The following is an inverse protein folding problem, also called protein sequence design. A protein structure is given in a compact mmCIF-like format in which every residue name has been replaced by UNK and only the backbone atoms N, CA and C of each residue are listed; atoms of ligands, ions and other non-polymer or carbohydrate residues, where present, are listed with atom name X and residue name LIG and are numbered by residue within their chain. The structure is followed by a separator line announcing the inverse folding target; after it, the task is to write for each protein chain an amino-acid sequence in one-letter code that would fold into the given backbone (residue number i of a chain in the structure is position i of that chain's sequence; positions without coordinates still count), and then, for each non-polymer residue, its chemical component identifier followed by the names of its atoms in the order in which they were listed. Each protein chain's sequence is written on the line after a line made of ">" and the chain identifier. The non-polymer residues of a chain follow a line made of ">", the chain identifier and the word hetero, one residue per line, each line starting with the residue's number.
data_IF_220164846522
#
_entry.id   IF_220164846522
#
_cell.length_a   1.000
_cell.length_b   1.000
_cell.length_c   1.000
_cell.angle_alpha   90.00
_cell.angle_beta   90.00
_cell.angle_gamma   90.00
#
_symmetry.space_group_name_H-M   'P 1'
#
loop_
_entity.id
_entity.type
_entity.pdbx_description
1 polymer ?
#
# COMPACT_ATOMS: atom_id res chain seq x y z
N UNK A 1 -73.02 45.05 -32.02
CA UNK A 1 -71.61 45.58 -31.07
C UNK A 1 -71.30 44.44 -30.74
N UNK A 2 -70.06 43.48 -30.86
CA UNK A 2 -69.83 42.45 -30.36
C UNK A 2 -68.79 41.42 -30.70
N UNK A 3 -67.95 42.57 -31.97
CA UNK A 3 -66.91 41.89 -32.66
C UNK A 3 -65.21 42.39 -31.97
N UNK A 4 -65.45 43.27 -31.12
CA UNK A 4 -64.05 44.07 -30.80
C UNK A 4 -63.30 43.09 -29.38
N UNK A 5 -64.39 42.25 -28.57
CA UNK A 5 -63.66 41.51 -27.65
C UNK A 5 -63.45 40.41 -27.46
N UNK A 6 -63.60 39.52 -29.18
CA UNK A 6 -63.02 38.23 -28.97
C UNK A 6 -61.29 38.83 -29.51
N UNK A 7 -60.93 39.41 -30.30
CA UNK A 7 -59.94 40.10 -31.05
C UNK A 7 -58.92 40.46 -30.08
N UNK A 8 -59.34 41.00 -29.22
CA UNK A 8 -58.41 41.46 -28.15
C UNK A 8 -58.12 40.26 -27.15
N UNK A 9 -58.85 39.58 -26.79
CA UNK A 9 -58.65 38.20 -26.17
C UNK A 9 -57.21 37.00 -26.19
N UNK A 10 -57.58 36.88 -27.89
CA UNK A 10 -56.65 36.00 -28.88
C UNK A 10 -55.65 36.54 -28.65
N UNK A 11 -55.33 38.10 -28.97
CA UNK A 11 -54.02 38.58 -28.90
C UNK A 11 -53.06 38.87 -27.54
N UNK A 12 -53.49 38.53 -26.63
CA UNK A 12 -53.56 38.69 -25.06
C UNK A 12 -52.73 36.82 -25.20
N UNK A 13 -53.84 35.87 -25.13
CA UNK A 13 -53.83 34.68 -25.43
C UNK A 13 -52.88 34.49 -26.03
N UNK A 14 -52.15 34.63 -27.46
CA UNK A 14 -50.90 34.39 -28.06
C UNK A 14 -49.61 35.25 -27.59
N UNK A 15 -49.46 36.27 -26.70
CA UNK A 15 -48.51 37.36 -26.28
C UNK A 15 -47.96 36.53 -25.22
N UNK A 16 -49.01 36.07 -24.52
CA UNK A 16 -49.09 35.01 -23.09
C UNK A 16 -47.95 33.78 -23.76
N UNK A 17 -48.53 32.79 -24.67
CA UNK A 17 -48.12 32.35 -25.48
C UNK A 17 -46.72 32.29 -25.49
N UNK A 18 -46.11 33.27 -26.64
CA UNK A 18 -44.88 33.62 -26.75
C UNK A 18 -43.89 33.83 -25.69
N UNK A 19 -44.78 34.31 -24.52
CA UNK A 19 -43.87 34.53 -23.30
C UNK A 19 -43.55 33.33 -22.75
N UNK A 20 -44.32 32.54 -22.32
CA UNK A 20 -44.04 31.26 -21.65
C UNK A 20 -43.03 30.50 -22.53
N UNK A 21 -43.49 30.32 -23.75
CA UNK A 21 -42.30 29.71 -24.82
C UNK A 21 -40.56 30.26 -24.14
N UNK A 22 -40.54 31.69 -24.59
CA UNK A 22 -39.40 32.01 -24.34
C UNK A 22 -38.56 31.66 -22.60
N UNK A 23 -39.54 31.77 -21.72
CA UNK A 23 -39.49 31.54 -20.70
C UNK A 23 -38.70 30.41 -20.32
N UNK A 24 -39.23 29.15 -21.17
CA UNK A 24 -39.48 27.47 -21.15
C UNK A 24 -38.25 26.90 -21.62
N UNK A 25 -37.57 28.38 -23.10
CA UNK A 25 -36.44 27.41 -23.68
C UNK A 25 -35.26 28.49 -22.98
N UNK A 26 -35.11 29.67 -22.11
CA UNK A 26 -34.23 29.87 -21.47
C UNK A 26 -33.66 28.72 -19.70
N UNK A 27 -35.35 28.58 -19.56
CA UNK A 27 -35.21 27.80 -18.15
C UNK A 27 -34.03 26.30 -18.93
N UNK A 28 -34.94 25.71 -19.85
CA UNK A 28 -33.78 24.63 -19.92
C UNK A 28 -33.03 24.92 -20.53
N UNK A 29 -32.12 25.88 -21.71
CA UNK A 29 -31.13 26.25 -21.97
C UNK A 29 -30.03 25.97 -20.76
N UNK A 30 -30.44 27.30 -19.50
CA UNK A 30 -29.81 27.34 -18.44
C UNK A 30 -29.45 26.00 -17.91
N UNK A 31 -30.42 25.50 -17.66
CA UNK A 31 -30.68 23.78 -17.38
C UNK A 31 -29.56 23.01 -17.60
N UNK A 32 -29.32 22.68 -19.43
CA UNK A 32 -28.61 22.09 -20.05
C UNK A 32 -27.00 22.88 -19.94
N UNK A 33 -26.45 23.85 -19.83
CA UNK A 33 -25.62 24.79 -19.53
C UNK A 33 -25.25 24.10 -17.97
N UNK A 34 -26.15 24.36 -17.03
CA UNK A 34 -25.97 23.86 -15.50
C UNK A 34 -25.41 22.11 -15.71
N UNK A 35 -26.30 21.40 -15.91
CA UNK A 35 -26.00 19.97 -16.03
C UNK A 35 -24.42 19.58 -16.50
N UNK A 36 -23.91 20.45 -18.25
CA UNK A 36 -22.55 19.99 -18.74
C UNK A 36 -21.77 20.90 -17.64
N UNK A 37 -21.60 21.57 -17.17
CA UNK A 37 -20.52 22.86 -16.59
C UNK A 37 -20.51 21.81 -15.09
N UNK A 38 -21.75 21.02 -14.57
CA UNK A 38 -21.32 20.00 -12.89
C UNK A 38 -21.25 18.90 -13.62
N UNK A 39 -21.26 18.09 -14.66
CA UNK A 39 -20.48 16.79 -15.01
C UNK A 39 -19.24 17.48 -15.68
N UNK A 40 -18.71 18.11 -16.17
CA UNK A 40 -17.56 19.06 -16.35
C UNK A 40 -16.30 18.75 -15.02
N UNK A 41 -16.92 19.50 -14.35
CA UNK A 41 -16.12 19.76 -12.48
C UNK A 41 -16.50 18.42 -12.19
N UNK A 42 -17.30 17.09 -11.98
CA UNK A 42 -17.10 15.92 -11.62
C UNK A 42 -16.33 15.03 -12.17
N UNK A 43 -16.25 14.75 -13.23
CA UNK A 43 -15.09 14.04 -14.39
C UNK A 43 -13.81 14.79 -14.08
N UNK A 44 -13.55 16.12 -14.04
CA UNK A 44 -12.01 16.88 -13.45
C UNK A 44 -11.89 16.51 -12.30
N UNK A 45 -12.72 16.30 -10.64
CA UNK A 45 -12.64 16.12 -9.87
C UNK A 45 -12.28 14.73 -9.65
N UNK A 46 -13.19 13.59 -10.09
CA UNK A 46 -13.07 11.94 -10.18
C UNK A 46 -10.96 11.66 -11.30
N UNK A 47 -10.98 12.66 -11.93
CA UNK A 47 -9.46 12.27 -12.79
C UNK A 47 -8.60 12.79 -11.72
N UNK A 48 -8.40 13.94 -11.02
CA UNK A 48 -7.55 14.26 -10.03
C UNK A 48 -7.72 13.78 -8.63
N UNK A 49 -8.51 12.92 -7.81
CA UNK A 49 -8.88 12.05 -7.44
C UNK A 49 -8.15 11.20 -7.65
N UNK A 50 -8.16 10.38 -8.85
CA UNK A 50 -7.68 8.88 -9.03
C UNK A 50 -6.19 9.56 -9.44
N UNK A 51 -5.84 10.03 -9.98
CA UNK A 51 -4.74 10.59 -10.00
C UNK A 51 -3.40 10.28 -9.06
N UNK A 52 -4.36 11.10 -7.63
CA UNK A 52 -3.14 11.69 -6.69
C UNK A 52 -4.04 10.06 -5.70
N UNK A 53 -4.86 9.09 -5.99
CA UNK A 53 -4.87 7.97 -5.32
C UNK A 53 -3.79 7.12 -6.12
N UNK A 54 -3.42 6.60 -7.28
CA UNK A 54 -2.57 6.48 -7.87
C UNK A 54 -1.00 6.50 -7.36
N UNK A 55 -0.71 7.86 -7.13
CA UNK A 55 0.36 8.73 -7.19
C UNK A 55 0.73 7.79 -5.24
N UNK A 56 -0.49 7.99 -4.72
CA UNK A 56 -0.43 7.67 -3.12
C UNK A 56 0.38 6.08 -2.99
N UNK A 57 -0.42 4.98 -4.20
CA UNK A 57 -0.46 3.62 -3.66
C UNK A 57 1.17 3.41 -4.44
N UNK A 58 1.25 4.02 -5.57
CA UNK A 58 2.81 3.93 -6.34
C UNK A 58 3.90 4.80 -4.76
N UNK A 59 3.98 5.17 -4.41
CA UNK A 59 4.73 5.62 -2.96
C UNK A 59 4.65 5.13 -1.89
N UNK A 60 3.17 4.44 -1.52
CA UNK A 60 3.35 3.25 -0.97
C UNK A 60 4.09 2.36 -0.61
N UNK A 61 4.02 1.76 -2.66
CA UNK A 61 4.61 0.60 -2.94
C UNK A 61 6.32 0.84 -2.87
N UNK A 62 6.52 2.09 -3.51
CA UNK A 62 7.77 1.98 -3.58
C UNK A 62 8.42 2.23 -1.95
N UNK A 63 7.85 2.23 -1.02
CA UNK A 63 8.25 2.80 0.31
C UNK A 63 8.65 1.30 1.22
N UNK A 64 7.60 0.82 0.74
CA UNK A 64 7.48 -0.97 1.34
C UNK A 64 8.99 -1.72 0.30
N UNK A 65 8.87 -1.18 -0.42
CA UNK A 65 10.00 -1.73 -1.47
C UNK A 65 11.31 -1.82 -0.89
N UNK A 66 11.49 -0.40 -0.48
CA UNK A 66 13.07 -0.26 0.17
C UNK A 66 12.78 -0.12 1.47
N UNK A 67 12.29 -0.35 2.09
CA UNK A 67 11.87 -1.04 3.34
C UNK A 67 12.82 -2.45 3.25
N UNK A 68 12.02 -3.40 2.69
CA UNK A 68 12.37 -4.39 2.31
C UNK A 68 13.79 -5.06 1.70
N UNK A 69 13.91 -3.77 1.03
CA UNK A 69 15.85 -4.00 0.95
C UNK A 69 16.20 -3.20 1.89
N UNK A 70 16.67 -2.85 2.61
CA UNK A 70 16.80 -2.50 3.73
C UNK A 70 17.57 -3.36 4.55
N UNK A 71 15.80 -4.29 4.87
CA UNK A 71 15.89 -5.32 5.61
C UNK A 71 16.89 -6.60 5.30
N UNK A 72 16.96 -6.87 4.10
CA UNK A 72 17.76 -7.93 3.44
C UNK A 72 18.95 -7.81 3.87
N UNK A 73 19.72 -6.21 3.67
CA UNK A 73 20.93 -5.79 4.00
C UNK A 73 21.22 -5.89 5.51
N UNK A 74 20.17 -5.67 6.37
CA UNK A 74 20.68 -5.79 7.59
C UNK A 74 20.68 -7.78 7.65
N UNK A 75 19.70 -8.75 7.20
CA UNK A 75 19.80 -9.67 7.67
C UNK A 75 21.09 -10.76 6.94
N UNK A 76 21.32 -9.87 5.63
CA UNK A 76 22.53 -10.53 5.06
C UNK A 76 23.62 -10.62 5.09
N UNK A 77 24.84 -11.09 4.70
CA UNK A 77 25.92 -11.56 5.34
C UNK A 77 26.56 -9.56 5.42
N UNK A 78 27.50 -9.32 6.28
CA UNK A 78 27.91 -8.02 6.76
C UNK A 78 26.94 -7.54 7.22
N UNK A 79 25.39 -7.49 7.40
CA UNK A 79 24.19 -6.53 7.90
C UNK A 79 24.36 -7.10 9.14
N UNK A 80 24.24 -6.44 10.44
CA UNK A 80 24.00 -6.27 12.05
C UNK A 80 23.57 -7.53 12.13
N UNK A 81 22.52 -7.81 11.65
CA UNK A 81 21.81 -9.55 11.81
C UNK A 81 22.55 -10.67 11.33
N UNK A 82 22.99 -10.39 10.08
CA UNK A 82 24.25 -10.99 9.37
C UNK A 82 25.18 -11.67 9.67
N UNK A 83 25.64 -11.00 11.18
CA UNK A 83 27.26 -11.12 11.26
C UNK A 83 26.75 -11.50 12.35
N UNK A 84 26.00 -11.67 13.11
CA UNK A 84 25.37 -12.39 14.54
C UNK A 84 24.79 -13.63 13.98
N UNK A 85 24.64 -13.91 13.27
CA UNK A 85 24.13 -15.05 11.85
C UNK A 85 25.14 -16.04 11.82
N UNK A 86 26.11 -15.63 10.79
CA UNK A 86 27.30 -15.89 10.96
C UNK A 86 28.11 -16.38 11.85
N UNK A 87 28.13 -15.59 13.35
CA UNK A 87 28.93 -15.93 14.55
C UNK A 87 28.05 -17.28 14.98
N UNK A 88 26.60 -17.21 15.11
CA UNK A 88 25.84 -18.50 15.38
C UNK A 88 26.11 -19.72 14.82
N UNK A 89 26.28 -19.51 13.28
CA UNK A 89 26.34 -20.28 12.36
C UNK A 89 28.04 -21.39 12.43
N UNK A 90 28.76 -20.55 12.86
CA UNK A 90 30.06 -20.73 13.55
C UNK A 90 30.69 -21.13 15.04
N UNK A 91 29.55 -21.21 15.60
CA UNK A 91 29.93 -21.46 17.15
C UNK A 91 29.80 -23.01 16.94
N UNK A 92 30.92 -23.92 17.73
CA UNK A 92 31.23 -25.10 18.11
C UNK A 92 31.20 -25.84 19.22
N UNK A 93 30.93 -24.91 20.13
CA UNK A 93 30.38 -24.96 21.46
C UNK A 93 28.68 -24.84 22.01
N UNK A 94 28.04 -25.79 22.76
CA UNK A 94 26.91 -25.19 23.11
C UNK A 94 26.24 -24.30 23.97
N UNK A 95 27.28 -24.10 24.89
CA UNK A 95 26.97 -22.62 25.24
C UNK A 95 27.94 -21.44 24.32
N UNK A 96 28.36 -21.32 23.63
CA UNK A 96 28.30 -20.16 22.37
C UNK A 96 27.11 -20.21 21.59
N UNK A 97 26.96 -21.31 21.16
CA UNK A 97 25.57 -21.29 19.99
C UNK A 97 23.99 -20.99 21.00
N UNK A 98 24.42 -20.94 22.34
CA UNK A 98 23.09 -20.28 23.12
C UNK A 98 23.49 -19.00 23.38
N UNK A 99 24.71 -18.92 23.45
CA UNK A 99 24.64 -16.82 23.58
C UNK A 99 24.19 -16.21 22.33
N UNK A 100 25.05 -16.70 21.01
CA UNK A 100 24.70 -16.35 19.87
C UNK A 100 22.80 -16.41 19.70
N UNK A 101 22.50 -17.53 19.86
CA UNK A 101 21.36 -17.29 19.57
C UNK A 101 20.11 -16.55 19.83
N UNK A 102 20.45 -16.33 21.41
CA UNK A 102 19.89 -14.70 22.10
C UNK A 102 20.13 -14.02 21.56
N UNK A 103 21.23 -13.46 21.37
CA UNK A 103 21.92 -11.98 20.82
C UNK A 103 21.10 -11.93 19.11
N UNK A 104 21.02 -13.15 18.35
CA UNK A 104 19.98 -12.95 17.28
C UNK A 104 18.87 -13.02 17.39
N UNK A 105 18.01 -13.34 18.44
CA UNK A 105 17.02 -12.65 18.74
C UNK A 105 16.60 -11.87 19.27
N UNK A 106 17.58 -10.94 19.84
CA UNK A 106 17.94 -9.90 20.15
C UNK A 106 17.61 -8.61 18.96
N UNK A 107 18.67 -8.69 18.76
CA UNK A 107 19.19 -8.58 16.88
C UNK A 107 17.67 -8.21 16.41
N UNK A 108 17.19 -9.41 16.18
CA UNK A 108 15.85 -9.58 14.86
C UNK A 108 14.88 -9.08 15.28
N UNK A 109 14.89 -8.87 17.21
CA UNK A 109 13.49 -8.73 17.18
C UNK A 109 13.82 -6.49 17.11
N UNK A 110 14.96 -6.46 17.18
CA UNK A 110 15.87 -4.63 17.24
C UNK A 110 14.88 -4.11 15.81
N UNK A 111 15.01 -5.18 15.03
CA UNK A 111 14.17 -5.10 13.43
C UNK A 111 12.77 -4.23 13.42
N UNK A 112 12.37 -4.66 14.22
CA UNK A 112 10.69 -4.05 14.74
C UNK A 112 10.35 -2.44 14.66
N UNK A 113 11.80 -2.29 15.88
CA UNK A 113 11.71 -0.44 16.13
C UNK A 113 12.12 0.24 15.13
N UNK A 114 13.11 -0.53 13.46
CA UNK A 114 13.53 0.46 12.70
C UNK A 114 12.80 0.41 11.91
N UNK A 115 11.54 -0.84 11.60
CA UNK A 115 10.37 -0.39 11.07
C UNK A 115 9.29 -0.84 11.14
N UNK A 116 8.16 -0.19 12.04
CA UNK A 116 7.24 -0.68 12.31
C UNK A 116 5.81 -0.83 11.86
N UNK A 117 6.49 -1.37 10.25
CA UNK A 117 5.29 -2.33 9.51
C UNK A 117 5.94 -3.28 9.30
N UNK A 118 7.52 -3.58 10.06
CA UNK A 118 7.59 -5.41 9.84
C UNK A 118 6.81 -6.66 10.38
N UNK A 119 6.52 -7.09 10.02
CA UNK A 119 5.66 -8.28 10.43
C UNK A 119 6.53 -9.34 11.42
N UNK A 120 7.26 -9.90 10.56
CA UNK A 120 8.44 -10.78 10.83
C UNK A 120 9.15 -11.00 10.01
N UNK A 121 10.46 -11.20 10.15
CA UNK A 121 11.95 -11.74 9.31
C UNK A 121 11.89 -13.75 10.20
N UNK A 122 12.72 -14.31 8.75
CA UNK A 122 13.04 -15.16 9.67
C UNK A 122 13.92 -15.97 8.64
N UNK A 123 15.24 -16.74 9.13
CA UNK A 123 16.30 -17.70 8.35
C UNK A 123 15.31 -18.95 8.32
N UNK A 124 15.44 -19.39 6.65
CA UNK A 124 14.57 -20.70 6.56
C UNK A 124 15.87 -21.53 6.07
N UNK A 125 16.06 -22.80 6.47
CA UNK A 125 17.42 -23.59 5.81
C UNK A 125 16.60 -24.53 4.99
N UNK A 126 17.10 -24.59 3.58
CA UNK A 126 16.12 -24.73 2.41
C UNK A 126 16.53 -26.37 2.16
N UNK A 127 18.07 -27.04 2.70
CA UNK A 127 18.74 -28.25 2.54
C UNK A 127 17.89 -29.53 4.00
N UNK A 128 17.49 -28.29 5.48
CA UNK A 128 16.70 -29.02 6.23
C UNK A 128 15.49 -28.87 6.42
N UNK A 129 15.04 -27.79 5.47
CA UNK A 129 13.33 -27.95 5.45
C UNK A 129 12.47 -27.27 6.61
N UNK A 130 13.73 -26.53 7.28
CA UNK A 130 13.14 -25.69 8.71
C UNK A 130 13.43 -24.24 8.77
N UNK A 131 12.89 -24.23 9.93
CA UNK A 131 13.14 -22.78 10.13
C UNK A 131 14.64 -22.88 11.06
N UNK A 132 15.15 -21.89 10.69
CA UNK A 132 16.41 -22.31 11.64
C UNK A 132 16.12 -21.11 13.14
N UNK A 133 15.76 -19.60 12.52
CA UNK A 133 15.06 -18.87 13.49
C UNK A 133 14.54 -17.59 12.95
N UNK A 134 13.59 -17.43 13.74
CA UNK A 134 12.37 -16.54 13.43
C UNK A 134 12.64 -15.01 14.44
N UNK A 135 12.51 -13.93 13.99
CA UNK A 135 11.75 -12.65 14.58
C UNK A 135 11.01 -12.25 14.87
N UNK A 136 10.24 -11.26 15.59
CA UNK A 136 9.51 -10.85 16.50
C UNK A 136 7.93 -11.58 16.90
N UNK A 137 7.07 -11.47 16.43
CA UNK A 137 5.93 -12.28 17.12
C UNK A 137 5.23 -12.79 15.82
N UNK A 138 6.33 -13.82 14.97
CA UNK A 138 6.13 -14.92 14.21
C UNK A 138 5.86 -16.27 15.18
N UNK A 139 4.71 -16.03 14.31
CA UNK A 139 3.68 -17.77 15.17
C UNK A 139 4.70 -18.61 14.31
N UNK A 140 5.26 -19.95 15.20
CA UNK A 140 5.83 -20.89 14.75
C UNK A 140 4.99 -21.50 13.42
N UNK A 141 6.08 -21.78 12.77
CA UNK A 141 5.39 -22.13 11.63
C UNK A 141 5.28 -23.95 11.51
N UNK A 142 3.99 -24.11 11.77
CA UNK A 142 3.43 -25.68 11.80
C UNK A 142 3.80 -26.27 10.66
N UNK A 143 5.19 -26.95 10.55
CA UNK A 143 5.61 -27.95 9.37
C UNK A 143 5.09 -27.89 8.25
N UNK A 144 4.25 -27.19 7.89
CA UNK A 144 3.59 -27.00 6.13
C UNK A 144 4.39 -26.00 5.31
N UNK A 145 5.76 -26.21 5.43
CA UNK A 145 6.20 -25.01 4.69
C UNK A 145 5.76 -25.07 2.90
N UNK A 146 4.89 -25.94 2.59
CA UNK A 146 4.85 -25.98 1.38
C UNK A 146 4.43 -24.82 0.62
N UNK A 147 4.09 -23.70 1.01
CA UNK A 147 3.51 -22.59 0.73
C UNK A 147 4.51 -20.84 0.99
N UNK A 148 6.04 -21.27 1.16
CA UNK A 148 6.55 -20.09 0.73
C UNK A 148 6.70 -20.04 -0.83
N UNK A 149 6.73 -18.75 -1.35
CA UNK A 149 5.82 -18.11 -2.85
C UNK A 149 6.84 -18.32 -3.30
N UNK A 150 6.17 -18.99 -4.58
CA UNK A 150 6.94 -19.39 -6.00
C UNK A 150 7.86 -18.30 -6.22
N UNK A 151 9.07 -18.20 -6.88
CA UNK A 151 9.93 -17.41 -6.82
C UNK A 151 9.47 -16.69 -8.13
N UNK A 152 9.57 -15.46 -8.44
CA UNK A 152 9.72 -14.46 -9.57
C UNK A 152 11.10 -13.68 -9.47
N UNK A 153 12.12 -14.30 -9.75
CA UNK A 153 13.87 -13.67 -9.87
C UNK A 153 13.76 -11.92 -10.50
N UNK A 154 13.81 -11.29 -9.32
CA UNK A 154 14.41 -9.73 -9.71
C UNK A 154 15.55 -9.72 -8.78
N UNK A 155 16.79 -9.82 -9.48
CA UNK A 155 17.97 -9.28 -9.12
C UNK A 155 18.07 -9.98 -7.51
N UNK A 156 18.12 -11.17 -7.73
CA UNK A 156 18.24 -12.37 -6.70
C UNK A 156 17.67 -11.98 -5.06
N UNK A 157 16.53 -10.73 -5.32
CA UNK A 157 15.57 -11.20 -4.17
C UNK A 157 14.57 -11.45 -5.20
N UNK A 158 13.19 -11.73 -4.71
CA UNK A 158 11.66 -12.66 -4.84
C UNK A 158 10.94 -11.29 -3.95
N UNK A 159 10.30 -10.56 -4.58
CA UNK A 159 9.26 -10.20 -4.48
C UNK A 159 8.02 -10.56 -4.60
N UNK A 160 7.05 -10.58 -3.64
CA UNK A 160 5.54 -11.31 -3.45
C UNK A 160 4.21 -10.06 -3.16
N UNK A 161 3.81 -10.21 -4.53
CA UNK A 161 2.42 -8.96 -3.92
C UNK A 161 1.88 -9.17 -3.05
N UNK A 162 0.82 -7.99 -2.57
CA UNK A 162 0.05 -8.30 -1.58
C UNK A 162 -0.68 -9.84 -0.97
N UNK A 163 -0.49 -10.63 -0.18
CA UNK A 163 -0.82 -11.61 0.17
C UNK A 163 -1.09 -11.63 1.81
N UNK A 164 -1.89 -13.24 2.19
CA UNK A 164 -2.51 -12.95 3.71
C UNK A 164 -0.74 -13.54 4.11
N UNK A 165 -0.60 -12.88 5.39
CA UNK A 165 0.82 -13.37 6.15
C UNK A 165 1.17 -14.70 6.34
N UNK A 166 2.35 -15.27 6.40
CA UNK A 166 2.74 -16.79 6.50
C UNK A 166 3.44 -16.41 8.42
N UNK A 167 3.57 -15.35 8.30
CA UNK A 167 4.76 -15.16 9.71
C UNK A 167 3.77 -14.49 11.04
N UNK A 168 3.18 -13.58 10.38
CA UNK A 168 1.85 -13.08 11.47
C UNK A 168 0.49 -13.68 11.08
N UNK A 169 -0.13 -13.45 12.68
CA UNK A 169 -1.70 -13.94 13.07
C UNK A 169 -2.14 -12.73 12.40
N UNK A 170 -2.31 -11.62 11.71
CA UNK A 170 -3.30 -10.56 11.39
C UNK A 170 -4.14 -11.38 9.89
N UNK A 171 -4.57 -10.83 9.66
CA UNK A 171 -6.15 -10.61 8.15
C UNK A 171 -5.38 -9.49 7.22
N UNK A 172 -4.75 -9.15 8.03
CA UNK A 172 -4.37 -7.60 6.86
C UNK A 172 -3.25 -8.13 6.09
N UNK A 173 -3.29 -7.61 4.56
CA UNK A 173 -2.04 -8.10 3.49
C UNK A 173 -1.08 -7.78 3.69
N UNK A 174 0.17 -8.79 3.41
CA UNK A 174 1.39 -8.50 3.59
C UNK A 174 2.31 -8.54 2.12
N UNK A 175 3.29 -7.52 2.05
CA UNK A 175 4.10 -7.62 1.10
C UNK A 175 5.33 -8.54 1.49
N UNK A 176 6.14 -9.08 0.83
CA UNK A 176 7.01 -10.04 1.22
C UNK A 176 8.56 -10.57 0.01
N UNK A 177 9.58 -10.51 0.47
CA UNK A 177 10.76 -10.30 -0.14
C UNK A 177 11.41 -11.44 0.64
N UNK A 178 12.11 -12.38 -0.06
CA UNK A 178 12.87 -13.59 0.39
C UNK A 178 14.12 -13.09 -0.92
N UNK A 179 15.27 -13.83 -0.25
CA UNK A 179 16.59 -13.68 -0.86
C UNK A 179 17.70 -14.98 -0.19
N UNK A 180 18.10 -15.88 -1.03
CA UNK A 180 19.07 -16.49 -0.40
C UNK A 180 20.36 -15.63 -0.14
N UNK A 181 21.34 -15.81 0.66
CA UNK A 181 22.22 -15.59 1.37
C UNK A 181 23.33 -16.91 1.12
N UNK A 182 24.25 -16.17 1.51
CA UNK A 182 25.75 -17.61 2.08
C UNK A 182 25.96 -16.83 2.47
N UNK A 183 26.63 -17.65 4.04
CA UNK A 183 27.27 -17.31 5.24
C UNK A 183 29.06 -17.80 5.04
N UNK A 184 30.07 -17.45 6.01
CA UNK A 184 31.18 -17.45 6.01
C UNK A 184 31.48 -18.93 5.83
N UNK A 185 30.87 -19.83 6.88
CA UNK A 185 31.16 -21.10 6.40
C UNK A 185 30.53 -21.69 5.38
N UNK A 186 29.85 -21.04 4.39
CA UNK A 186 29.16 -21.63 3.20
C UNK A 186 28.00 -22.08 3.43
N UNK A 187 26.99 -22.07 4.57
CA UNK A 187 26.58 -21.84 4.51
C UNK A 187 24.67 -21.63 3.89
N UNK A 188 24.01 -22.11 2.97
CA UNK A 188 22.94 -20.99 2.45
C UNK A 188 21.79 -21.32 3.33
N UNK A 189 21.24 -19.69 3.43
CA UNK A 189 20.21 -19.83 4.17
C UNK A 189 19.22 -19.06 3.28
N UNK A 190 17.72 -18.99 3.76
CA UNK A 190 16.99 -18.07 2.64
C UNK A 190 16.71 -16.82 3.61
N UNK A 191 16.46 -15.68 3.84
CA UNK A 191 16.03 -14.53 4.84
C UNK A 191 14.66 -14.25 3.81
N UNK A 192 13.92 -14.23 4.66
CA UNK A 192 12.06 -13.91 4.79
C UNK A 192 11.39 -13.03 5.30
N UNK A 193 11.17 -11.99 5.06
CA UNK A 193 10.61 -10.55 5.12
C UNK A 193 8.77 -10.47 4.87
N UNK A 194 8.46 -10.22 5.90
CA UNK A 194 6.92 -9.67 5.89
C UNK A 194 6.71 -8.49 6.24
N UNK A 195 6.19 -7.36 5.13
CA UNK A 195 5.50 -6.03 5.78
C UNK A 195 4.13 -5.45 5.84
N UNK A 196 3.76 -4.95 6.32
CA UNK A 196 1.98 -4.93 5.87
C UNK A 196 2.05 -3.98 4.97
N UNK A 197 0.93 -4.46 3.92
CA UNK A 197 0.83 -3.68 2.77
C UNK A 197 -0.24 -2.81 3.11
N UNK A 198 0.42 -1.21 3.38
CA UNK A 198 -0.86 -0.13 3.72
C UNK A 198 -1.67 -0.21 2.65
N UNK A 199 -2.32 -1.00 2.09
CA UNK A 199 -3.50 -0.69 1.50
C UNK A 199 -4.81 -0.12 1.58
N UNK A 200 -4.73 1.11 2.18
CA UNK A 200 -6.33 2.00 2.67
C UNK A 200 -6.86 2.12 1.70
N UNK A 201 -8.14 1.83 1.46
CA UNK A 201 -9.16 1.63 0.71
C UNK A 201 -10.00 2.92 0.55
N UNK A 202 -10.14 3.43 -1.04
CA UNK A 202 -10.38 4.88 -0.67
C UNK A 202 -11.54 5.32 0.25
N UNK A 203 -12.29 4.73 0.51
CA UNK A 203 -13.54 4.79 1.97
C UNK A 203 -12.89 4.80 3.08
N UNK A 204 -11.91 4.40 3.47
CA UNK A 204 -10.73 4.64 4.28
C UNK A 204 -10.23 6.41 5.03
N UNK A 205 -9.37 6.08 3.03
CA UNK A 205 -8.74 7.49 3.30
C UNK A 205 -9.93 8.57 3.28
N UNK A 206 -11.15 8.46 3.00
CA UNK A 206 -12.06 9.74 3.24
C UNK A 206 -12.46 9.18 4.54
N UNK A 207 -12.58 8.01 5.08
CA UNK A 207 -13.18 8.19 6.99
C UNK A 207 -11.86 8.98 7.76
N UNK A 208 -10.46 9.04 7.25
CA UNK A 208 -9.85 9.99 8.34
C UNK A 208 -9.73 11.35 7.74
N UNK A 209 -10.29 11.69 7.49
CA UNK A 209 -10.45 13.48 6.77
C UNK A 209 -9.51 13.93 6.55
N UNK A 210 -9.99 14.37 5.35
CA UNK A 210 -8.86 15.14 4.86
C UNK A 210 -7.61 15.61 5.67
N UNK A 211 -6.40 15.15 5.17
CA UNK A 211 -4.76 15.76 6.02
C UNK A 211 -4.45 16.27 4.43
N UNK A 212 -5.25 16.90 4.00
CA UNK A 212 -4.34 17.37 2.23
C UNK A 212 -4.59 18.69 2.48
N UNK A 213 -5.15 19.46 3.22
CA UNK A 213 -4.82 20.99 3.12
C UNK A 213 -3.96 21.16 3.46
N UNK A 214 -2.73 20.52 3.90
CA UNK A 214 -1.56 21.05 3.89
C UNK A 214 -0.30 20.95 3.16
N UNK A 215 -0.63 20.53 1.66
CA UNK A 215 0.47 20.57 0.80
C UNK A 215 0.75 22.03 -0.08
N UNK A 216 -0.14 22.87 0.29
CA UNK A 216 -0.39 23.75 -0.81
C UNK A 216 -0.36 25.02 -0.73
N UNK A 217 0.99 25.10 0.85
CA UNK A 217 1.13 26.43 1.27
C UNK A 217 2.76 26.81 0.84
N UNK A 218 3.74 25.52 0.56
CA UNK A 218 4.83 26.09 0.53
C UNK A 218 5.51 26.42 -0.69
N UNK A 219 5.07 26.17 -1.88
CA UNK A 219 5.71 26.71 -3.63
C UNK A 219 5.75 28.21 -3.61
N UNK A 220 5.87 29.45 -2.37
CA UNK A 220 5.72 30.56 -2.62
C UNK A 220 6.94 31.36 -1.48
N UNK A 221 8.24 30.17 -1.36
CA UNK A 221 8.93 31.28 -0.74
C UNK A 221 10.40 30.94 -1.42
N UNK A 222 10.75 31.28 -2.71
CA UNK A 222 12.12 31.21 -3.09
C UNK A 222 11.88 32.72 -4.05
#
# INVERSE_FOLDING_TARGET
>A
MGTGRIKKNTLRAKMLGILMLCAMTSLLAAGIVSYMALRMIQNDSIEDNMKMYLDQITRNTDGAYYDMLSIMNYMGPGGLVGNVTDSYLGATDNFDRFIEQRTLREEMAGLGYVNTKLVGVMYYDREEKKELISGMNVRALDGSHASLPEVVECAGNVIQAAHSSILGSGEEPVFSVMREVVFGNGKRLDVYAEIEADMKTPEEINKAGRPYTYIQTDERRI
#
